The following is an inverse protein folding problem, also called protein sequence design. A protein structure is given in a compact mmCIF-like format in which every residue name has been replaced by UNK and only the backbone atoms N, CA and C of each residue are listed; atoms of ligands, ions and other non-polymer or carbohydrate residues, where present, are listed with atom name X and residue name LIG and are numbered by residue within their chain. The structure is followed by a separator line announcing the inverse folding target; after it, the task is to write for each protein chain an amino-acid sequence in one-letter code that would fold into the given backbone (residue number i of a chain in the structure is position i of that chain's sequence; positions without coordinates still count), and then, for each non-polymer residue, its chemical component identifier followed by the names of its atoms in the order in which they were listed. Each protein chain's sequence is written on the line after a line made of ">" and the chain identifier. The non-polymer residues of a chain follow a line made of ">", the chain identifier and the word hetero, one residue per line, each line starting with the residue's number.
data_IF_320233330056
#
_entry.id   IF_320233330056
#
_cell.length_a   1.000
_cell.length_b   1.000
_cell.length_c   1.000
_cell.angle_alpha   90.00
_cell.angle_beta   90.00
_cell.angle_gamma   90.00
#
_symmetry.space_group_name_H-M   'P 1'
#
loop_
_entity.id
_entity.type
_entity.pdbx_description
1 polymer ?
#
# COMPACT_ATOMS: atom_id res chain seq x y z
N UNK A 1 42.82 4.80 -2.64
CA UNK A 1 43.47 4.97 -3.85
C UNK A 1 44.44 6.18 -3.79
N UNK A 2 46.00 6.03 -3.72
CA UNK A 2 46.60 6.96 -4.02
C UNK A 2 46.86 7.61 -4.91
N UNK A 3 46.96 8.45 -5.49
CA UNK A 3 47.24 9.15 -6.97
C UNK A 3 48.49 9.91 -6.47
N UNK A 4 49.29 9.79 -6.82
CA UNK A 4 50.43 10.79 -6.66
C UNK A 4 50.73 12.22 -7.92
N UNK A 5 51.32 13.35 -7.64
CA UNK A 5 50.94 14.48 -8.74
C UNK A 5 51.86 15.14 -8.28
N UNK A 6 53.14 15.21 -9.39
CA UNK A 6 54.37 16.03 -9.35
C UNK A 6 54.54 17.43 -9.53
N UNK A 7 55.25 18.15 -8.82
CA UNK A 7 55.16 19.57 -9.75
C UNK A 7 56.59 19.85 -9.45
N UNK A 8 57.25 20.44 -10.19
CA UNK A 8 58.16 20.36 -10.67
C UNK A 8 58.90 22.44 -10.27
N UNK A 9 58.56 22.36 -9.09
CA UNK A 9 58.90 24.04 -8.34
C UNK A 9 60.31 24.25 -8.03
N UNK A 10 60.27 26.02 -8.10
CA UNK A 10 62.01 26.47 -8.30
C UNK A 10 61.81 26.08 -6.17
N UNK A 11 62.64 25.85 -5.39
CA UNK A 11 63.53 25.66 -4.36
C UNK A 11 62.89 26.83 -3.29
N UNK A 12 62.44 26.44 -2.25
CA UNK A 12 61.79 27.60 -1.28
C UNK A 12 60.18 28.21 -1.20
N UNK A 13 59.54 27.71 -2.16
CA UNK A 13 58.42 28.23 -2.34
C UNK A 13 57.10 27.63 -1.76
N UNK A 14 55.98 28.18 -1.32
CA UNK A 14 54.72 27.10 -0.89
C UNK A 14 54.25 26.30 -2.07
N UNK A 15 53.82 24.84 -1.63
CA UNK A 15 53.17 24.10 -2.60
C UNK A 15 51.70 24.86 -3.59
N UNK A 16 51.21 24.38 -4.49
CA UNK A 16 50.18 25.33 -4.85
C UNK A 16 49.40 23.37 -5.40
N UNK A 17 49.42 22.65 -4.60
CA UNK A 17 48.47 21.35 -4.60
C UNK A 17 47.24 21.45 -4.70
N UNK A 18 46.27 21.18 -6.12
CA UNK A 18 45.26 21.44 -5.86
C UNK A 18 44.15 19.66 -6.08
N UNK A 19 42.85 20.07 -5.00
CA UNK A 19 42.74 19.12 -4.71
C UNK A 19 41.82 18.38 -6.19
N UNK A 20 41.98 17.17 -6.87
CA UNK A 20 41.35 16.72 -7.87
C UNK A 20 39.41 16.56 -7.26
N UNK A 21 38.72 16.41 -8.36
CA UNK A 21 37.28 16.06 -7.67
C UNK A 21 36.82 14.70 -8.32
N UNK A 22 36.73 13.85 -7.47
CA UNK A 22 36.04 12.48 -7.95
C UNK A 22 34.50 12.35 -7.42
N UNK A 23 33.40 11.95 -8.24
CA UNK A 23 32.25 11.78 -7.69
C UNK A 23 32.41 11.13 -6.53
N UNK A 24 30.88 11.20 -5.79
CA UNK A 24 30.93 11.04 -4.45
C UNK A 24 31.64 11.27 -3.34
N UNK A 25 32.45 12.05 -3.95
CA UNK A 25 33.35 12.67 -2.66
C UNK A 25 34.05 13.73 -2.82
N UNK A 26 33.93 14.53 -1.13
CA UNK A 26 34.43 15.82 -1.23
C UNK A 26 36.11 15.78 -0.29
N UNK A 27 36.93 16.41 -1.24
CA UNK A 27 38.27 16.69 -0.22
C UNK A 27 38.58 17.54 1.07
N UNK A 28 38.76 16.42 2.03
CA UNK A 28 39.19 17.26 3.02
C UNK A 28 39.93 18.98 2.96
N UNK A 29 39.77 19.71 3.71
CA UNK A 29 40.72 20.77 4.00
C UNK A 29 41.95 20.07 4.65
N UNK A 30 43.06 20.75 3.89
CA UNK A 30 44.45 20.50 3.13
C UNK A 30 45.55 21.72 3.81
N UNK A 31 46.62 22.32 4.00
CA UNK A 31 47.33 23.03 4.04
C UNK A 31 48.42 22.72 2.90
N UNK A 32 48.94 23.58 2.31
CA UNK A 32 50.05 24.03 1.66
C UNK A 32 51.16 24.13 2.19
N UNK A 33 52.41 23.50 2.31
CA UNK A 33 53.74 23.11 2.87
C UNK A 33 55.14 24.11 1.68
N UNK A 34 55.86 24.39 2.59
CA UNK A 34 57.17 24.91 1.51
C UNK A 34 57.90 24.02 1.06
N UNK A 35 58.43 23.42 -0.21
CA UNK A 35 59.55 23.10 -0.98
C UNK A 35 60.39 22.78 0.01
N UNK A 36 61.04 21.41 0.00
CA UNK A 36 62.12 21.04 0.48
C UNK A 36 63.31 20.97 -0.39
N UNK A 37 65.00 21.53 -0.31
CA UNK A 37 65.81 21.32 -1.18
C UNK A 37 65.85 19.90 -1.33
N UNK A 38 65.42 18.58 -1.34
CA UNK A 38 65.92 17.57 -1.09
C UNK A 38 64.51 16.82 -2.22
N UNK A 39 63.59 17.55 -2.62
CA UNK A 39 62.54 17.32 -3.50
C UNK A 39 61.29 16.46 -2.46
N UNK A 40 61.10 16.24 -0.88
CA UNK A 40 60.74 15.44 0.04
C UNK A 40 59.18 16.04 -0.34
N UNK A 41 59.32 17.00 -0.35
CA UNK A 41 57.79 17.95 0.06
C UNK A 41 56.70 16.90 -0.44
N UNK A 42 55.63 16.78 0.51
CA UNK A 42 54.67 16.02 0.28
C UNK A 42 52.67 17.00 0.71
N UNK A 43 52.57 17.07 -0.29
CA UNK A 43 50.91 17.57 0.48
C UNK A 43 50.24 16.38 0.48
N UNK A 44 49.32 15.72 1.53
CA UNK A 44 48.61 14.58 1.63
C UNK A 44 47.14 15.64 1.51
N UNK A 45 46.55 15.18 0.62
CA UNK A 45 45.08 15.39 0.58
C UNK A 45 43.97 14.59 0.72
N UNK A 46 43.29 14.04 1.71
CA UNK A 46 41.99 13.10 1.84
C UNK A 46 40.77 13.30 1.60
N UNK A 47 40.26 12.66 1.54
CA UNK A 47 38.69 12.37 0.75
C UNK A 47 37.59 11.80 1.56
N UNK A 48 36.60 12.67 1.95
CA UNK A 48 35.07 12.09 2.52
C UNK A 48 34.15 11.43 1.59
N UNK A 49 33.34 10.25 1.85
CA UNK A 49 32.84 10.11 1.24
C UNK A 49 31.25 10.99 1.22
N UNK A 50 30.52 11.72 0.41
CA UNK A 50 29.29 12.09 0.22
C UNK A 50 28.53 11.24 0.57
N UNK A 51 26.97 11.72 1.59
CA UNK A 51 25.70 11.35 1.85
C UNK A 51 24.84 11.54 0.87
N UNK A 52 23.76 10.97 0.46
CA UNK A 52 22.77 11.27 -0.98
C UNK A 52 21.57 11.07 -0.18
N UNK A 53 20.45 11.34 0.04
CA UNK A 53 18.81 11.06 0.21
C UNK A 53 18.39 9.62 -0.22
N UNK A 54 18.18 8.98 0.44
CA UNK A 54 17.15 8.08 -0.04
C UNK A 54 15.16 8.09 0.92
N UNK A 55 14.67 8.68 0.12
CA UNK A 55 13.52 8.66 0.31
C UNK A 55 12.47 7.28 0.34
N UNK A 56 11.66 6.85 1.57
CA UNK A 56 10.94 5.98 1.43
C UNK A 56 9.42 6.22 1.75
N UNK A 57 8.56 6.01 0.32
CA UNK A 57 7.13 6.89 0.33
C UNK A 57 6.08 5.75 0.37
N UNK A 58 5.02 5.82 1.58
CA UNK A 58 4.20 5.25 2.29
C UNK A 58 3.01 5.99 2.04
N UNK A 59 2.53 5.38 1.31
CA UNK A 59 0.96 6.42 0.90
C UNK A 59 0.95 7.88 0.75
N UNK A 60 2.28 8.61 0.56
CA UNK A 60 2.32 9.14 -0.24
C UNK A 60 3.21 10.49 0.70
N UNK A 61 3.35 9.70 2.32
CA UNK A 61 4.37 9.74 3.56
C UNK A 61 5.74 9.25 3.08
N UNK A 62 6.81 10.17 3.56
CA UNK A 62 8.00 10.46 2.98
C UNK A 62 8.44 10.57 4.35
N UNK A 63 9.71 9.47 4.78
CA UNK A 63 10.58 8.76 5.06
C UNK A 63 12.29 9.58 4.75
N UNK A 64 12.88 10.23 4.95
CA UNK A 64 14.32 10.48 4.34
C UNK A 64 15.22 9.71 5.25
N UNK A 65 16.62 9.33 4.76
CA UNK A 65 17.78 9.26 5.30
C UNK A 65 18.98 9.35 4.14
N UNK A 66 19.97 9.47 5.16
CA UNK A 66 21.56 10.07 4.23
C UNK A 66 21.95 8.56 4.44
N UNK A 67 22.65 8.67 2.60
CA UNK A 67 23.45 7.05 2.83
C UNK A 67 24.82 7.13 2.21
N UNK A 68 25.75 6.98 2.53
CA UNK A 68 27.17 7.51 1.77
C UNK A 68 27.07 6.54 0.69
N UNK A 69 27.99 7.22 -0.22
CA UNK A 69 28.23 7.10 -1.73
C UNK A 69 29.14 5.53 -1.93
N UNK A 70 28.29 4.68 -2.48
CA UNK A 70 28.63 3.66 -2.55
C UNK A 70 28.58 2.26 -1.41
N UNK A 71 27.78 2.80 -0.69
CA UNK A 71 27.17 1.86 0.00
C UNK A 71 25.67 1.04 -0.11
N UNK A 72 25.49 -0.24 0.31
CA UNK A 72 24.13 -0.96 0.42
C UNK A 72 22.90 -0.17 1.09
N UNK A 73 22.24 -0.04 -0.03
CA UNK A 73 20.65 0.46 0.23
C UNK A 73 20.11 -0.68 0.93
N UNK A 74 19.79 -0.57 2.37
CA UNK A 74 19.10 -1.00 2.71
C UNK A 74 16.96 -0.72 3.05
N UNK A 75 16.80 -2.09 3.08
CA UNK A 75 15.49 -1.61 3.17
C UNK A 75 14.27 -0.96 4.52
N UNK A 76 13.85 -0.22 4.96
CA UNK A 76 13.83 -0.18 6.20
C UNK A 76 12.58 -1.55 6.10
N UNK A 77 11.97 -1.65 7.55
CA UNK A 77 10.89 -2.63 7.42
C UNK A 77 9.28 -2.73 6.74
N UNK A 78 9.14 -3.88 6.38
CA UNK A 78 8.16 -3.68 5.23
C UNK A 78 6.84 -2.96 5.86
N UNK A 79 6.27 -2.00 5.75
CA UNK A 79 5.16 -0.93 6.04
C UNK A 79 3.61 -2.02 6.45
N UNK A 80 2.73 -1.54 7.46
CA UNK A 80 1.60 -2.59 7.44
C UNK A 80 0.29 -1.54 6.68
N UNK A 81 -0.45 -1.93 5.99
CA UNK A 81 -1.63 -0.90 5.41
C UNK A 81 -2.50 -2.72 5.79
N UNK A 82 -4.09 -1.74 6.09
CA UNK A 82 -5.43 -2.57 6.50
C UNK A 82 -5.73 -2.64 5.36
N UNK A 83 -6.02 -4.09 5.11
CA UNK A 83 -6.74 -4.76 3.86
C UNK A 83 -5.63 -4.62 2.85
N UNK A 84 -4.51 -4.65 2.53
CA UNK A 84 -3.25 -4.78 1.66
C UNK A 84 -2.39 -5.70 2.06
N UNK A 85 -1.91 -5.60 1.42
CA UNK A 85 -0.33 -6.74 1.22
C UNK A 85 0.66 -6.25 0.87
N UNK A 86 1.71 -5.63 1.71
CA UNK A 86 3.14 -5.29 1.10
C UNK A 86 3.78 -5.97 0.34
N UNK A 87 3.87 -5.60 -1.43
CA UNK A 87 4.86 -6.36 -1.93
C UNK A 87 6.30 -6.16 -2.48
N UNK A 88 6.51 -4.76 -2.39
CA UNK A 88 8.09 -4.01 -2.46
C UNK A 88 7.80 -2.63 -2.50
N UNK A 89 9.25 -1.99 -2.60
CA UNK A 89 9.94 -0.80 -3.14
C UNK A 89 9.82 -0.85 -4.16
N UNK A 90 9.34 0.13 -5.05
CA UNK A 90 9.21 0.60 -6.29
C UNK A 90 10.74 1.52 -6.79
N UNK A 91 11.22 0.69 -7.49
CA UNK A 91 12.84 1.19 -8.27
C UNK A 91 13.54 0.49 -7.38
N UNK A 92 13.47 -0.31 -6.10
CA UNK A 92 14.47 -0.82 -5.34
C UNK A 92 14.84 -2.24 -5.76
N UNK A 93 16.18 -2.99 -5.41
CA UNK A 93 16.45 -4.27 -6.61
C UNK A 93 17.12 -4.55 -5.60
N UNK A 94 17.60 -5.88 -4.78
CA UNK A 94 18.63 -6.15 -4.05
C UNK A 94 20.09 -5.93 -4.37
N UNK A 95 20.75 -5.35 -3.73
CA UNK A 95 22.12 -4.82 -3.52
C UNK A 95 22.86 -3.96 -4.37
N UNK A 96 21.61 -2.91 -4.55
CA UNK A 96 21.48 -1.88 -5.45
C UNK A 96 22.45 -1.07 -4.09
N UNK A 97 23.26 -0.05 -4.43
CA UNK A 97 24.56 1.04 -3.92
C UNK A 97 24.08 2.67 -3.92
N UNK A 98 24.31 2.93 -3.38
CA UNK A 98 24.07 4.66 -3.06
C UNK A 98 24.90 5.47 -4.17
N UNK A 99 24.12 5.54 -5.84
CA UNK A 99 24.52 6.74 -6.54
C UNK A 99 25.59 8.43 -6.04
N UNK A 100 25.90 9.34 -7.21
CA UNK A 100 25.68 10.53 -6.27
C UNK A 100 24.50 11.55 -6.96
N UNK A 101 22.94 10.83 -6.80
CA UNK A 101 22.12 11.62 -6.75
C UNK A 101 20.97 10.94 -5.82
N UNK A 102 20.17 11.87 -5.49
CA UNK A 102 19.21 11.44 -4.54
C UNK A 102 17.99 9.93 -4.99
N UNK A 103 17.84 9.22 -4.18
CA UNK A 103 16.67 8.46 -5.12
C UNK A 103 15.47 8.11 -3.93
N UNK A 104 14.48 7.57 -4.58
CA UNK A 104 13.06 7.76 -4.43
C UNK A 104 12.80 6.27 -4.30
N UNK A 105 12.13 5.40 -3.51
CA UNK A 105 11.09 4.11 -3.71
C UNK A 105 9.98 4.45 -3.26
N UNK A 106 9.04 3.61 -3.50
CA UNK A 106 7.33 3.88 -3.56
C UNK A 106 7.11 2.35 -2.87
N UNK A 107 6.05 2.41 -1.93
CA UNK A 107 5.79 1.05 -1.13
C UNK A 107 4.31 0.49 -2.54
N UNK A 108 4.65 -0.71 -2.65
CA UNK A 108 3.80 -1.26 -3.63
C UNK A 108 3.13 -2.08 -2.95
N UNK A 109 1.61 -2.09 -2.98
CA UNK A 109 0.50 -3.00 -2.28
C UNK A 109 -0.32 -3.73 -3.50
N UNK A 110 -0.64 -4.81 -2.38
CA UNK A 110 -1.77 -5.66 -3.43
C UNK A 110 -2.97 -5.91 -2.81
N UNK A 111 -4.37 -5.67 -2.70
CA UNK A 111 -5.38 -5.69 -2.36
C UNK A 111 -5.27 -7.39 -1.37
N UNK A 112 -6.06 -7.57 -0.31
CA UNK A 112 -5.74 -8.69 0.51
C UNK A 112 -6.90 -9.62 0.22
N UNK A 113 -6.79 -10.73 -0.09
CA UNK A 113 -7.68 -11.63 -1.14
C UNK A 113 -9.00 -12.12 -0.66
N UNK A 114 -8.50 -11.94 0.65
CA UNK A 114 -9.59 -12.36 1.59
C UNK A 114 -10.55 -11.48 2.74
N UNK A 115 -10.48 -10.20 2.38
CA UNK A 115 -11.04 -9.06 3.47
C UNK A 115 -12.30 -9.47 3.90
N UNK A 116 -12.85 -9.83 4.91
CA UNK A 116 -14.58 -10.49 5.49
C UNK A 116 -15.27 -9.12 4.88
N UNK A 117 -16.35 -9.28 4.99
CA UNK A 117 -17.46 -8.41 4.76
C UNK A 117 -18.82 -9.30 5.21
N UNK A 118 -20.33 -8.84 5.71
CA UNK A 118 -21.33 -9.07 6.18
C UNK A 118 -22.19 -9.21 5.21
N UNK A 119 -23.41 -10.31 5.20
CA UNK A 119 -24.31 -10.07 4.00
C UNK A 119 -25.48 -10.12 4.92
N UNK A 120 -26.42 -9.39 5.55
CA UNK A 120 -27.42 -9.47 5.76
C UNK A 120 -28.88 -9.94 5.20
N UNK A 121 -29.67 -11.18 5.80
CA UNK A 121 -30.29 -11.06 5.22
C UNK A 121 -31.79 -10.78 5.98
N UNK A 122 -32.75 -9.70 5.66
CA UNK A 122 -33.75 -9.54 6.60
C UNK A 122 -35.25 -10.01 6.29
N UNK A 123 -35.81 -10.79 6.58
CA UNK A 123 -37.14 -11.21 6.71
C UNK A 123 -38.01 -10.26 7.22
N UNK A 124 -39.39 -9.74 6.34
CA UNK A 124 -40.24 -9.05 6.83
C UNK A 124 -40.80 -9.65 7.75
N UNK A 125 -41.15 -8.82 8.36
CA UNK A 125 -42.37 -8.74 9.68
C UNK A 125 -43.79 -8.71 9.03
N UNK A 126 -44.50 -9.23 9.93
CA UNK A 126 -46.52 -9.21 9.70
C UNK A 126 -47.11 -7.92 9.41
N UNK A 127 -46.21 -6.62 9.83
CA UNK A 127 -46.27 -5.25 9.43
C UNK A 127 -46.38 -4.86 8.39
N UNK A 128 -45.50 -5.31 7.66
CA UNK A 128 -44.59 -5.20 6.52
C UNK A 128 -43.40 -4.46 6.63
N UNK A 129 -43.09 -4.13 8.00
CA UNK A 129 -41.63 -3.74 8.15
C UNK A 129 -40.12 -4.91 8.08
N UNK A 130 -39.26 -4.54 8.12
CA UNK A 130 -37.97 -4.98 8.25
C UNK A 130 -37.55 -4.76 9.89
N UNK A 131 -37.15 -5.37 10.20
CA UNK A 131 -36.10 -5.49 11.35
C UNK A 131 -34.65 -5.00 11.28
N UNK A 132 -33.90 -4.31 12.32
CA UNK A 132 -33.03 -4.27 12.28
C UNK A 132 -31.77 -5.18 12.67
N UNK A 133 -32.28 -5.78 13.90
CA UNK A 133 -31.86 -7.15 14.63
C UNK A 133 -32.90 -8.06 15.07
N UNK A 134 -32.48 -9.46 15.03
CA UNK A 134 -33.41 -10.11 15.76
C UNK A 134 -33.13 -11.25 15.27
N UNK A 135 -34.30 -12.40 15.12
CA UNK A 135 -34.62 -13.85 14.57
C UNK A 135 -34.43 -14.07 13.27
N UNK A 136 -35.60 -12.61 12.21
CA UNK A 136 -35.74 -12.65 11.53
C UNK A 136 -34.65 -11.59 10.30
N UNK A 137 -33.67 -11.51 11.37
CA UNK A 137 -31.90 -11.00 10.48
C UNK A 137 -30.89 -12.18 10.46
N UNK A 138 -30.50 -12.38 9.99
CA UNK A 138 -29.76 -13.49 9.31
C UNK A 138 -28.11 -13.04 9.01
N UNK A 139 -27.09 -13.43 9.58
CA UNK A 139 -26.05 -12.73 9.20
C UNK A 139 -24.86 -13.86 8.54
N UNK A 140 -24.65 -13.60 7.31
CA UNK A 140 -23.47 -14.85 6.53
C UNK A 140 -22.72 -13.49 6.41
N UNK A 141 -20.97 -14.15 6.80
CA UNK A 141 -19.70 -13.76 6.74
C UNK A 141 -18.82 -14.22 5.07
N UNK A 142 -19.20 -13.33 4.61
CA UNK A 142 -17.86 -13.53 3.29
C UNK A 142 -16.24 -12.78 3.36
N UNK A 143 -16.24 -13.33 2.22
CA UNK A 143 -14.70 -12.52 2.06
C UNK A 143 -14.60 -12.29 0.56
N UNK A 144 -13.71 -11.33 0.22
CA UNK A 144 -13.41 -11.21 -1.24
C UNK A 144 -12.24 -10.38 -1.00
N UNK A 145 -11.43 -9.73 -2.61
CA UNK A 145 -10.71 -9.04 -2.34
C UNK A 145 -11.21 -7.61 -1.79
N UNK A 146 -10.06 -7.17 -1.46
CA UNK A 146 -10.31 -5.61 -0.75
C UNK A 146 -10.41 -4.10 -2.07
N UNK A 147 -11.37 -3.55 -2.10
CA UNK A 147 -11.45 -2.66 -3.05
C UNK A 147 -12.37 -3.25 -4.03
N UNK A 148 -12.32 -4.41 -3.93
CA UNK A 148 -13.34 -5.32 -5.25
C UNK A 148 -15.21 -4.98 -4.92
N UNK A 149 -15.66 -4.87 -5.56
CA UNK A 149 -17.39 -5.42 -5.11
C UNK A 149 -17.58 -6.11 -4.53
N UNK A 150 -18.34 -6.40 -3.75
CA UNK A 150 -19.41 -7.18 -2.77
C UNK A 150 -19.88 -8.91 -4.22
N UNK A 151 -20.15 -9.85 -3.61
CA UNK A 151 -20.75 -10.93 -4.33
C UNK A 151 -21.38 -11.55 -3.45
N UNK A 152 -22.62 -10.74 -2.75
CA UNK A 152 -24.04 -11.48 -2.13
C UNK A 152 -24.82 -11.36 -3.28
N UNK A 153 -25.22 -12.93 -2.68
CA UNK A 153 -26.26 -13.18 -3.75
C UNK A 153 -27.76 -13.77 -2.34
N UNK A 154 -28.96 -13.79 -3.03
CA UNK A 154 -30.03 -14.03 -2.17
C UNK A 154 -30.17 -15.54 -1.85
N UNK A 155 -30.01 -16.02 -0.75
CA UNK A 155 -30.69 -17.29 -0.30
C UNK A 155 -32.09 -17.33 -0.76
N UNK A 156 -32.71 -19.09 -0.45
CA UNK A 156 -33.99 -19.23 -0.48
C UNK A 156 -34.59 -19.22 0.98
N UNK A 157 -35.26 -18.68 1.27
CA UNK A 157 -36.26 -18.74 2.53
C UNK A 157 -37.57 -19.54 2.21
N UNK A 158 -38.26 -20.09 2.47
CA UNK A 158 -39.48 -20.46 2.97
C UNK A 158 -40.62 -19.55 3.02
N UNK A 159 -41.56 -19.18 1.81
CA UNK A 159 -42.59 -18.59 2.53
C UNK A 159 -42.12 -16.93 1.91
N UNK A 160 -41.06 -16.62 1.52
CA UNK A 160 -40.20 -15.15 1.26
C UNK A 160 -39.62 -15.37 -0.35
N UNK A 161 -39.73 -13.92 -0.96
CA UNK A 161 -39.32 -13.57 -1.83
C UNK A 161 -38.54 -12.66 -2.11
N UNK A 162 -36.78 -12.68 -2.53
CA UNK A 162 -35.61 -11.77 -2.45
C UNK A 162 -35.89 -10.40 -2.95
N UNK A 163 -35.84 -9.31 -2.49
CA UNK A 163 -35.69 -8.08 -3.30
C UNK A 163 -33.86 -8.10 -3.93
N UNK A 164 -33.95 -6.90 -4.74
CA UNK A 164 -32.63 -6.95 -5.35
C UNK A 164 -32.08 -6.91 -4.63
N UNK A 165 -30.55 -6.65 -4.84
CA UNK A 165 -29.03 -6.72 -3.85
C UNK A 165 -28.64 -5.34 -4.91
N UNK A 166 -27.86 -4.97 -3.80
CA UNK A 166 -27.41 -3.47 -4.35
C UNK A 166 -26.22 -3.81 -3.35
N UNK A 167 -24.98 -4.67 -4.87
CA UNK A 167 -23.02 -4.25 -4.10
C UNK A 167 -22.82 -3.26 -3.55
N UNK A 168 -21.79 -3.56 -2.85
CA UNK A 168 -21.26 -2.73 -2.45
C UNK A 168 -19.28 -3.00 -2.38
N UNK A 169 -18.56 -1.98 -1.93
CA UNK A 169 -17.06 -1.57 -2.02
C UNK A 169 -16.78 -2.83 -1.22
N UNK A 170 -15.53 -3.85 -0.81
CA UNK A 170 -15.42 -4.58 0.41
C UNK A 170 -13.82 -3.30 0.66
N UNK A 171 -14.12 -2.73 1.93
CA UNK A 171 -13.74 -1.94 2.66
C UNK A 171 -12.36 -2.80 3.03
N UNK A 172 -11.03 -1.97 3.39
CA UNK A 172 -9.98 -2.75 3.77
C UNK A 172 -10.25 -2.63 5.51
N UNK A 173 -11.54 -2.32 5.92
CA UNK A 173 -11.59 -2.73 7.45
C UNK A 173 -12.43 -3.67 7.88
N UNK A 174 -12.89 -4.49 6.58
CA UNK A 174 -14.15 -5.15 6.68
C UNK A 174 -15.29 -5.15 7.45
N UNK A 175 -15.72 -3.86 7.25
CA UNK A 175 -17.10 -3.63 7.90
C UNK A 175 -18.07 -3.42 6.77
N UNK A 176 -17.73 -3.64 5.87
CA UNK A 176 -18.93 -3.71 4.54
C UNK A 176 -20.12 -4.40 4.92
N UNK A 177 -20.98 -3.93 4.53
CA UNK A 177 -22.36 -4.62 4.95
C UNK A 177 -23.08 -4.62 3.62
N UNK A 178 -23.81 -5.85 2.72
CA UNK A 178 -24.77 -5.80 1.94
C UNK A 178 -26.32 -6.37 2.65
N UNK A 179 -27.24 -5.50 2.61
CA UNK A 179 -28.41 -5.94 3.00
C UNK A 179 -29.16 -6.59 2.26
N UNK A 180 -29.85 -7.76 2.11
CA UNK A 180 -30.64 -8.33 1.44
C UNK A 180 -32.27 -8.82 1.46
N UNK A 181 -33.19 -7.87 1.29
CA UNK A 181 -34.55 -8.13 1.72
C UNK A 181 -35.26 -8.93 1.22
N UNK A 182 -36.42 -9.18 2.21
CA UNK A 182 -36.89 -10.60 1.66
C UNK A 182 -38.56 -10.14 2.22
N UNK A 183 -39.01 -10.07 1.22
CA UNK A 183 -40.75 -9.76 1.07
C UNK A 183 -41.72 -11.06 1.35
N UNK A 184 -42.18 -11.02 2.06
CA UNK A 184 -43.39 -12.37 2.67
C UNK A 184 -44.27 -12.56 1.32
N UNK A 185 -44.74 -13.96 1.29
CA UNK A 185 -45.43 -13.97 0.38
C UNK A 185 -46.93 -14.43 0.78
N UNK A 186 -47.96 -13.27 -0.37
CA UNK A 186 -49.46 -13.49 0.37
C UNK A 186 -50.11 -14.56 -0.72
N UNK A 187 -50.74 -14.83 0.49
CA UNK A 187 -51.40 -16.64 0.33
C UNK A 187 -52.26 -16.49 -0.61
N UNK A 188 -52.74 -15.15 -1.11
CA UNK A 188 -53.95 -14.54 -1.69
C UNK A 188 -54.48 -15.53 -3.35
N UNK A 189 -53.66 -15.81 -3.41
CA UNK A 189 -53.78 -17.23 -5.10
C UNK A 189 -54.44 -18.05 -4.70
N UNK A 190 -54.62 -18.60 -3.53
CA UNK A 190 -55.61 -19.74 -3.34
C UNK A 190 -56.76 -20.08 -2.78
N UNK A 191 -57.41 -19.03 -2.46
CA UNK A 191 -58.78 -18.63 -1.96
C UNK A 191 -59.48 -18.54 -2.74
N UNK A 192 -59.60 -18.38 -4.23
CA UNK A 192 -60.54 -18.31 -5.49
C UNK A 192 -60.91 -19.37 -5.97
N UNK A 193 -60.88 -20.62 -6.00
CA UNK A 193 -60.92 -21.61 -6.54
C UNK A 193 -61.83 -22.84 -5.43
N UNK A 194 -62.26 -21.92 -4.32
CA UNK A 194 -62.94 -23.20 -3.82
C UNK A 194 -64.34 -22.54 -3.01
N UNK A 195 -64.77 -21.51 -3.64
CA UNK A 195 -66.48 -20.95 -3.26
C UNK A 195 -66.87 -20.35 -4.99
N UNK A 196 -67.79 -21.47 -5.25
CA UNK A 196 -68.84 -20.98 -5.84
C UNK A 196 -69.54 -22.56 -5.93
N UNK A 197 -70.55 -22.81 -4.64
CA UNK A 197 -71.52 -23.72 -5.21
C UNK A 197 -72.53 -23.07 -5.83
N UNK A 198 -72.89 -23.59 -7.11
CA UNK A 198 -73.73 -22.93 -7.91
C UNK A 198 -75.14 -23.15 -7.38
N UNK A 199 -75.54 -22.86 -6.87
CA UNK A 199 -77.56 -22.49 -6.61
C UNK A 199 -77.92 -22.33 -7.57
N UNK A 200 -78.19 -23.90 -8.37
CA UNK A 200 -79.22 -23.85 -8.76
C UNK A 200 -80.34 -24.61 -8.40
N UNK A 201 -81.58 -23.45 -8.47
CA UNK A 201 -83.05 -23.73 -7.98
C UNK A 201 -84.01 -23.64 -9.58
N UNK A 202 -84.49 -24.85 -9.47
CA UNK A 202 -85.53 -24.58 -10.60
C UNK A 202 -86.65 -26.15 -10.40
N UNK A 203 -87.90 -25.51 -10.12
CA UNK A 203 -88.90 -25.88 -10.62
C UNK A 203 -89.92 -27.05 -10.32
#
# INVERSE_FOLDING_TARGET
>A
MDIEQRDDGVTAAETVAEARVYAGFTAQSFAQETTAPDDSTVVEIRYSRNSYPINWVVDGETTTEQVKYGAEIVTPQPPAKQGYIFERWLGFDEGMTMGTDGQTFTARWKPAPDTGYTVKHILQELDESYPAEGDLVKNEVKTGATGSQTAAAPKNYEGFTPGPVTQAEILPDGTTVVEVLYGRNSISKMLWAMSTPKSAGMK
#
